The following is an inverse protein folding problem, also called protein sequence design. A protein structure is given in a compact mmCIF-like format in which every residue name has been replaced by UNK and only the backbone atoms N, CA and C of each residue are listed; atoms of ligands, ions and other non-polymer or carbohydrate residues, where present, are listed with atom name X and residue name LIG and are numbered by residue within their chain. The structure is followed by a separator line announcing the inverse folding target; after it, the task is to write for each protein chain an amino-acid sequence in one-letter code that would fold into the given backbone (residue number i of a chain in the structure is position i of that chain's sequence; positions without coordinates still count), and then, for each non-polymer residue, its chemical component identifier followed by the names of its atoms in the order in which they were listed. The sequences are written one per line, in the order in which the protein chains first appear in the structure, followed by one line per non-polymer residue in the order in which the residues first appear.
data_IF_821359457842
#
_entry.id   IF_821359457842
#
_cell.length_a   1.000
_cell.length_b   1.000
_cell.length_c   1.000
_cell.angle_alpha   90.00
_cell.angle_beta   90.00
_cell.angle_gamma   90.00
#
_symmetry.space_group_name_H-M   'P 1'
#
loop_
_entity.id
_entity.type
_entity.pdbx_description
1 polymer ?
#
# COMPACT_ATOMS: atom_id res chain seq x y z
N UNK A 1 -2.45 -2.77 -8.98
CA UNK A 1 -2.94 -2.07 -10.07
C UNK A 1 -1.90 -0.62 -9.69
N UNK A 2 -1.38 -0.29 -11.37
CA UNK A 2 -0.72 1.13 -11.09
C UNK A 2 -1.23 2.21 -10.11
N UNK A 3 -0.87 2.91 -10.03
CA UNK A 3 -1.28 4.49 -9.51
C UNK A 3 -2.25 5.28 -10.51
N UNK A 4 -3.01 5.71 -9.84
CA UNK A 4 -4.32 6.39 -10.81
C UNK A 4 -5.49 5.25 -11.26
N UNK A 5 -5.04 4.05 -11.19
CA UNK A 5 -6.57 3.04 -11.25
C UNK A 5 -7.73 3.37 -10.60
N UNK A 6 -8.02 3.71 -9.56
CA UNK A 6 -9.05 4.16 -8.86
C UNK A 6 -8.99 3.24 -7.78
N UNK A 7 -7.81 2.37 -6.85
CA UNK A 7 -8.05 1.26 -6.16
C UNK A 7 -8.78 2.33 -4.89
N UNK A 8 -7.66 3.10 -4.18
CA UNK A 8 -8.69 4.11 -3.12
C UNK A 8 -9.79 4.76 -3.48
N UNK A 9 -10.43 5.09 -4.72
CA UNK A 9 -11.77 5.58 -5.38
C UNK A 9 -13.02 3.83 -4.86
N UNK A 10 -12.08 3.18 -5.29
CA UNK A 10 -12.85 1.63 -4.57
C UNK A 10 -12.71 1.13 -3.26
N UNK A 11 -11.77 1.36 -2.55
CA UNK A 11 -11.82 0.99 -1.25
C UNK A 11 -12.64 2.03 -0.26
N UNK A 12 -12.38 3.35 -0.54
CA UNK A 12 -13.27 3.98 0.34
C UNK A 12 -14.92 3.87 -0.06
N UNK A 13 -15.02 3.61 -1.71
CA UNK A 13 -16.88 3.19 -1.94
C UNK A 13 -17.25 2.06 -0.95
N UNK A 14 -16.33 1.15 -1.32
CA UNK A 14 -16.39 -0.04 -0.51
C UNK A 14 -16.83 -0.31 1.15
N UNK A 15 -15.34 0.62 1.72
CA UNK A 15 -15.70 0.93 3.64
C UNK A 15 -16.93 1.86 3.36
N UNK A 16 -17.93 2.99 2.65
CA UNK A 16 -18.89 3.46 3.12
C UNK A 16 -19.80 2.70 2.42
N UNK A 17 -20.21 1.96 1.57
CA UNK A 17 -21.16 0.95 1.28
C UNK A 17 -21.45 -0.12 2.57
N UNK A 18 -20.58 -0.91 3.33
CA UNK A 18 -20.48 -2.04 3.73
C UNK A 18 -20.37 -1.43 5.15
N UNK A 19 -20.00 -0.17 5.75
CA UNK A 19 -19.80 0.60 6.89
C UNK A 19 -18.74 -0.26 7.79
N UNK A 20 -17.88 -1.11 7.00
CA UNK A 20 -16.93 -1.74 7.47
C UNK A 20 -16.06 -0.79 8.42
N UNK A 21 -15.87 -1.44 9.71
CA UNK A 21 -15.31 -0.75 10.73
C UNK A 21 -13.60 -1.04 10.91
N UNK A 22 -13.02 -1.51 10.41
CA UNK A 22 -11.53 -1.73 10.10
C UNK A 22 -11.13 -1.54 8.47
N UNK A 23 -10.06 -0.69 8.69
CA UNK A 23 -10.00 0.02 7.24
C UNK A 23 -8.14 0.42 7.88
N UNK A 24 -7.53 0.01 6.33
CA UNK A 24 -6.03 0.63 6.29
C UNK A 24 -5.87 0.81 4.88
N UNK A 25 -4.52 2.00 5.21
CA UNK A 25 -4.34 2.78 3.92
C UNK A 25 -2.52 2.47 4.02
N UNK A 26 -2.46 1.45 2.69
CA UNK A 26 -1.27 0.92 2.04
C UNK A 26 -0.42 1.84 1.38
N UNK A 27 -0.38 2.63 0.69
CA UNK A 27 -0.29 3.62 0.10
C UNK A 27 0.91 4.48 1.18
N UNK A 28 1.80 4.04 1.77
CA UNK A 28 2.54 5.09 2.84
C UNK A 28 3.36 5.82 1.94
N UNK A 29 3.61 6.25 0.99
CA UNK A 29 4.58 7.18 0.03
C UNK A 29 3.20 7.86 -0.72
N UNK A 30 2.26 8.05 -0.45
CA UNK A 30 1.08 9.28 -0.77
C UNK A 30 -0.42 8.87 -0.25
N UNK A 31 -0.37 8.67 0.96
CA UNK A 31 -1.69 7.67 1.51
C UNK A 31 -2.64 9.37 1.15
N UNK A 32 -4.20 8.66 0.84
CA UNK A 32 -4.87 9.53 0.48
C UNK A 32 -6.23 8.85 0.54
N UNK A 33 -6.08 7.70 1.50
CA UNK A 33 -7.62 7.66 2.00
C UNK A 33 -7.95 8.31 3.06
N UNK A 34 -7.54 8.86 3.68
CA UNK A 34 -8.18 9.69 5.19
C UNK A 34 -8.70 11.22 4.63
N UNK A 35 -8.31 11.37 3.17
CA UNK A 35 -9.02 12.82 2.05
C UNK A 35 -10.24 12.37 2.00
N UNK A 36 -10.67 11.03 1.98
CA UNK A 36 -12.32 10.57 1.59
C UNK A 36 -13.09 10.39 2.58
N UNK A 37 -12.30 9.95 3.90
CA UNK A 37 -12.89 9.41 5.26
C UNK A 37 -12.71 10.55 5.99
N UNK A 38 -13.89 10.66 6.83
CA UNK A 38 -14.33 12.09 7.41
C UNK A 38 -14.32 11.31 8.89
N UNK A 39 -12.61 11.75 8.99
CA UNK A 39 -11.91 11.27 10.88
C UNK A 39 -12.23 12.46 11.54
N UNK A 40 -12.95 12.63 12.30
CA UNK A 40 -13.73 13.08 13.40
C UNK A 40 -12.84 13.46 14.56
N UNK A 41 -11.69 12.75 15.13
CA UNK A 41 -10.71 12.82 15.79
C UNK A 41 -9.26 12.72 15.14
N UNK A 42 -8.09 13.61 16.41
CA UNK A 42 -6.85 13.40 16.26
C UNK A 42 -6.02 12.19 16.26
N UNK A 43 -5.42 11.82 15.14
CA UNK A 43 -4.55 10.26 15.35
C UNK A 43 -3.90 10.01 16.51
N UNK A 44 -3.54 8.95 16.85
CA UNK A 44 -2.20 8.54 17.88
C UNK A 44 -1.35 8.72 16.81
N UNK A 45 -0.52 9.29 17.00
CA UNK A 45 1.06 9.46 16.07
C UNK A 45 1.82 9.01 17.07
N UNK A 46 2.78 7.81 15.88
CA UNK A 46 3.78 7.65 16.65
C UNK A 46 5.07 7.11 15.77
N UNK A 47 6.68 7.22 15.84
CA UNK A 47 7.81 7.14 15.05
C UNK A 47 7.72 6.16 14.47
N UNK A 48 7.88 5.50 13.47
CA UNK A 48 8.50 4.16 13.17
C UNK A 48 10.17 4.17 12.49
N UNK A 49 10.57 3.30 13.22
CA UNK A 49 11.87 2.96 13.24
C UNK A 49 12.08 1.86 12.16
N UNK A 50 12.53 1.92 10.83
CA UNK A 50 13.75 0.95 9.50
C UNK A 50 14.48 0.34 10.14
N UNK A 51 15.51 0.08 9.28
CA UNK A 51 16.57 -0.28 9.42
C UNK A 51 17.42 0.71 9.88
N UNK A 52 18.55 0.30 10.63
CA UNK A 52 19.14 1.51 11.06
C UNK A 52 19.90 2.07 10.25
N UNK A 53 20.89 3.38 10.46
CA UNK A 53 21.68 3.90 9.73
C UNK A 53 22.97 3.78 9.83
N UNK A 54 24.29 3.43 9.41
CA UNK A 54 25.59 3.73 9.97
C UNK A 54 25.92 4.62 10.18
N UNK A 55 26.60 5.54 11.14
CA UNK A 55 26.96 6.69 11.67
C UNK A 55 28.69 6.97 11.68
N UNK A 56 29.52 7.56 11.57
CA UNK A 56 31.13 7.54 11.80
C UNK A 56 31.50 8.90 12.86
N UNK A 57 32.24 7.95 13.84
CA UNK A 57 32.61 8.73 14.47
C UNK A 57 34.28 9.88 14.06
N UNK A 58 34.01 10.62 13.49
CA UNK A 58 35.27 11.47 12.66
C UNK A 58 36.35 11.24 13.94
N UNK A 59 36.23 11.55 15.35
CA UNK A 59 37.42 11.81 16.21
C UNK A 59 38.44 10.10 16.51
N UNK A 60 37.58 9.08 16.02
CA UNK A 60 37.96 7.23 15.72
C UNK A 60 38.91 7.49 14.51
N UNK A 61 37.90 8.25 13.56
CA UNK A 61 38.24 7.58 12.35
C UNK A 61 39.58 7.61 12.01
N UNK A 62 40.41 6.79 11.43
CA UNK A 62 41.60 6.42 11.21
C UNK A 62 41.82 6.74 9.33
N UNK A 63 40.97 7.00 8.66
CA UNK A 63 40.81 7.14 7.53
C UNK A 63 41.21 5.95 6.63
N UNK A 64 41.05 5.03 6.99
CA UNK A 64 41.52 3.71 6.16
C UNK A 64 40.98 3.28 4.94
N UNK A 65 39.51 4.21 4.95
CA UNK A 65 38.81 3.57 3.33
C UNK A 65 37.94 2.67 3.40
N UNK A 66 38.27 1.10 4.60
CA UNK A 66 37.57 0.50 3.77
C UNK A 66 36.24 0.01 4.43
N UNK A 67 35.79 1.01 4.75
CA UNK A 67 33.70 1.24 5.05
C UNK A 67 33.52 1.44 3.42
N UNK A 68 34.23 2.72 3.07
CA UNK A 68 33.63 2.66 1.54
C UNK A 68 33.44 1.89 0.49
N UNK A 69 34.76 1.53 0.59
CA UNK A 69 34.90 0.01 -0.77
C UNK A 69 34.48 -0.94 -0.53
N UNK A 70 33.83 -1.38 1.31
CA UNK A 70 33.06 -2.47 1.38
C UNK A 70 31.50 -2.12 1.22
N UNK A 71 31.06 -0.77 1.18
CA UNK A 71 30.03 -0.55 0.98
C UNK A 71 29.21 -0.99 -0.37
N UNK A 72 28.21 -1.63 -0.79
CA UNK A 72 27.48 -2.02 -1.65
C UNK A 72 26.64 -1.05 -2.11
N UNK A 73 26.24 -0.05 -1.08
CA UNK A 73 24.69 0.89 -1.53
C UNK A 73 25.83 2.32 -1.94
N UNK A 74 27.07 2.67 -2.37
CA UNK A 74 27.90 3.99 -2.19
C UNK A 74 27.25 4.85 -1.15
N UNK A 75 27.11 4.47 -0.26
CA UNK A 75 26.32 4.96 0.97
C UNK A 75 27.40 5.88 1.74
N UNK A 76 28.46 6.04 1.38
CA UNK A 76 30.20 6.38 2.65
C UNK A 76 30.16 7.41 1.27
N UNK A 77 30.82 8.57 1.83
CA UNK A 77 31.60 9.74 0.87
C UNK A 77 32.61 9.95 1.70
N UNK A 78 33.69 10.78 1.25
CA UNK A 78 34.75 11.46 1.69
C UNK A 78 35.00 12.99 0.88
N UNK A 79 35.07 13.78 1.88
CA UNK A 79 35.76 15.23 1.27
C UNK A 79 36.73 15.49 2.22
N UNK A 80 36.64 15.81 3.72
CA UNK A 80 37.45 16.24 4.44
C UNK A 80 37.46 15.57 5.71
N UNK A 81 36.39 14.55 5.66
CA UNK A 81 35.80 13.45 6.86
C UNK A 81 34.72 12.77 6.13
N UNK A 82 34.88 11.49 6.57
CA UNK A 82 33.81 10.09 6.21
C UNK A 82 32.70 10.51 6.91
N UNK A 83 31.92 10.72 5.84
CA UNK A 83 30.05 10.85 6.03
C UNK A 83 29.28 9.53 5.71
N UNK A 84 28.21 9.19 6.22
CA UNK A 84 27.26 8.41 5.74
C UNK A 84 25.95 9.34 4.96
N UNK A 85 25.94 8.92 3.88
CA UNK A 85 24.72 9.48 3.19
C UNK A 85 23.22 8.28 3.95
N UNK A 86 22.17 8.95 4.77
CA UNK A 86 21.26 8.39 5.34
C UNK A 86 20.28 7.55 4.26
N UNK A 87 20.33 8.44 3.12
CA UNK A 87 19.30 7.86 2.56
C UNK A 87 19.77 6.63 1.40
N UNK A 88 21.15 6.77 1.22
CA UNK A 88 21.72 5.80 0.57
C UNK A 88 21.87 4.06 1.73
N UNK A 89 22.30 4.60 2.82
CA UNK A 89 22.33 3.71 3.27
C UNK A 89 21.33 2.69 3.76
N UNK A 90 21.53 1.29 3.91
CA UNK A 90 20.69 0.32 4.50
C UNK A 90 20.87 -0.35 4.94
N UNK A 91 21.46 -0.04 6.49
CA UNK A 91 21.45 -0.24 7.70
C UNK A 91 22.31 -2.02 7.56
N UNK A 92 22.87 -2.73 6.55
CA UNK A 92 23.62 -3.72 6.56
C UNK A 92 24.91 -4.03 7.45
N UNK A 93 25.22 -3.02 8.40
CA UNK A 93 26.45 -3.48 8.99
C UNK A 93 27.93 -3.42 8.83
N UNK A 94 28.24 -3.73 7.19
CA UNK A 94 29.20 -4.07 7.07
C UNK A 94 30.49 -3.29 7.36
N UNK A 95 30.07 -2.26 6.95
CA UNK A 95 31.35 -0.96 8.01
C UNK A 95 31.39 -1.04 9.08
N UNK A 96 30.45 -1.15 9.39
CA UNK A 96 30.53 -1.43 10.71
C UNK A 96 31.98 -2.65 11.16
N UNK A 97 31.40 -3.44 10.86
CA UNK A 97 32.37 -5.18 11.54
C UNK A 97 33.63 -4.47 10.42
N UNK A 98 34.07 -3.96 9.67
CA UNK A 98 35.51 -3.73 8.37
C UNK A 98 36.06 -2.87 9.26
N UNK A 99 35.29 -2.07 9.90
CA UNK A 99 35.60 -0.43 10.92
C UNK A 99 37.17 -1.60 11.60
N UNK A 100 38.66 -0.86 11.74
CA UNK A 100 39.83 -1.61 12.16
C UNK A 100 39.75 -0.91 13.74
N UNK A 101 38.67 0.56 13.68
CA UNK A 101 39.40 1.72 14.83
C UNK A 101 37.57 1.71 15.93
N UNK A 102 36.95 0.83 15.14
CA UNK A 102 35.52 0.37 15.74
C UNK A 102 34.81 2.15 15.91
N UNK A 103 34.80 2.91 14.74
CA UNK A 103 34.69 4.27 14.85
C UNK A 103 33.05 4.47 14.04
N UNK A 104 32.42 2.99 13.73
CA UNK A 104 31.05 3.14 13.42
C UNK A 104 30.56 2.84 13.89
N UNK A 105 29.11 2.90 14.12
CA UNK A 105 27.64 2.87 14.97
C UNK A 105 26.56 2.64 13.69
N UNK A 106 26.14 1.75 14.27
CA UNK A 106 24.41 1.62 13.74
C UNK A 106 23.64 2.31 14.64
N UNK A 107 22.95 3.79 14.41
CA UNK A 107 21.84 4.25 15.24
C UNK A 107 20.62 3.98 14.40
N UNK A 108 19.35 4.40 15.29
CA UNK A 108 18.20 4.09 14.42
C UNK A 108 17.71 5.59 14.15
N UNK A 109 16.73 5.17 13.10
CA UNK A 109 16.34 6.01 11.97
C UNK A 109 14.90 6.05 12.24
N UNK A 110 14.28 7.22 12.46
CA UNK A 110 13.06 7.64 12.12
C UNK A 110 12.57 7.27 10.16
N UNK A 111 11.68 6.20 9.58
CA UNK A 111 11.75 6.29 8.37
C UNK A 111 10.07 6.42 7.99
N UNK A 112 9.32 6.88 9.13
CA UNK A 112 8.08 6.96 8.85
C UNK A 112 7.40 7.19 10.00
N UNK A 113 5.75 7.96 9.80
CA UNK A 113 5.33 8.44 11.05
C UNK A 113 3.27 7.66 10.97
N UNK A 114 3.82 6.46 11.69
CA UNK A 114 2.42 6.08 11.96
C UNK A 114 1.05 6.92 12.53
N UNK A 115 -0.16 6.49 11.93
CA UNK A 115 -1.21 7.33 12.21
C UNK A 115 -2.48 6.51 12.35
N UNK A 116 -2.99 6.25 13.34
CA UNK A 116 -4.18 5.50 14.32
C UNK A 116 -4.90 6.18 14.55
N UNK A 117 -6.26 5.90 13.87
CA UNK A 117 -7.60 6.69 14.39
C UNK A 117 -8.26 5.30 15.21
N UNK A 118 -8.78 5.90 16.33
CA UNK A 118 -9.75 4.78 17.07
C UNK A 118 -11.36 5.14 17.48
N UNK A 119 -11.98 4.98 16.81
CA UNK A 119 -13.18 5.57 18.01
C UNK A 119 -14.43 4.42 17.44
N UNK A 120 -15.39 4.42 17.72
CA UNK A 120 -16.78 3.44 16.41
C UNK A 120 -16.01 2.30 15.93
N UNK A 121 -14.66 3.09 14.98
CA UNK A 121 -14.03 2.44 13.83
C UNK A 121 -12.55 2.27 14.63
N UNK A 122 -11.53 1.31 13.34
CA UNK A 122 -10.52 1.65 13.59
C UNK A 122 -10.06 2.01 11.90
N UNK A 123 -9.02 3.30 11.64
CA UNK A 123 -8.51 3.60 10.62
C UNK A 123 -7.05 3.49 10.86
N UNK A 124 -6.13 3.04 10.26
CA UNK A 124 -4.17 3.01 10.50
C UNK A 124 -3.75 3.36 8.90
N UNK A 125 -3.06 4.02 8.83
CA UNK A 125 -2.08 4.75 7.57
C UNK A 125 -0.96 5.50 8.57
N UNK A 126 0.14 5.88 7.63
CA UNK A 126 1.32 5.82 7.57
C UNK A 126 2.19 6.80 6.87
N UNK A 127 2.83 7.36 7.08
CA UNK A 127 3.27 8.71 5.61
C UNK A 127 4.90 7.89 6.03
N UNK A 128 5.83 7.35 4.83
CA UNK A 128 7.18 7.17 4.79
C UNK A 128 7.95 8.38 4.62
N UNK A 129 8.75 8.88 4.93
CA UNK A 129 9.72 10.12 5.37
C UNK A 129 10.37 9.88 3.83
N UNK A 130 10.03 11.08 3.24
CA UNK A 130 11.05 10.90 1.86
C UNK A 130 12.63 10.54 1.28
N UNK A 131 12.58 9.71 0.47
CA UNK A 131 13.81 9.44 0.38
C UNK A 131 14.09 8.09 1.14
N UNK A 132 12.93 7.90 2.20
CA UNK A 132 13.31 6.40 2.95
C UNK A 132 13.18 5.52 1.88
N UNK A 133 13.99 3.94 2.38
CA UNK A 133 13.41 2.59 2.35
C UNK A 133 12.37 1.62 3.11
N UNK A 134 12.33 0.67 2.95
CA UNK A 134 11.95 -0.23 3.66
C UNK A 134 10.26 -0.35 3.71
N UNK A 135 9.38 0.55 3.06
CA UNK A 135 8.37 0.81 2.64
C UNK A 135 7.44 -0.32 2.98
N UNK A 136 7.47 -1.81 2.81
CA UNK A 136 6.98 -2.74 3.08
C UNK A 136 7.55 -3.20 4.38
N UNK A 137 8.14 -3.06 5.47
CA UNK A 137 8.10 -2.91 7.04
C UNK A 137 6.89 -2.07 7.46
N UNK A 138 7.06 -1.00 6.79
CA UNK A 138 5.95 0.71 7.40
C UNK A 138 4.50 -0.37 7.07
N UNK A 139 4.42 -1.08 5.66
CA UNK A 139 2.81 -1.00 5.18
C UNK A 139 2.64 -2.32 6.09
N UNK A 140 3.85 -3.57 6.83
CA UNK A 140 3.06 -4.16 7.78
C UNK A 140 3.18 -3.59 9.00
N UNK A 141 3.37 -2.54 9.63
CA UNK A 141 2.93 -1.83 11.04
C UNK A 141 1.74 -1.14 10.68
N UNK A 142 1.36 -0.82 9.62
CA UNK A 142 -0.01 -0.28 9.44
C UNK A 142 -0.88 -0.91 9.34
N UNK A 143 -0.92 -2.24 8.52
CA UNK A 143 -2.00 -3.54 8.81
C UNK A 143 -1.76 -4.19 10.39
N UNK A 144 -0.88 -4.26 10.82
CA UNK A 144 -0.91 -4.68 12.39
C UNK A 144 -2.09 -3.43 13.16
N UNK A 145 -2.44 -2.13 13.07
CA UNK A 145 -2.86 -1.44 13.39
C UNK A 145 -4.22 -1.63 13.64
N UNK A 146 -4.65 -3.03 12.89
CA UNK A 146 -6.05 -3.64 12.87
C UNK A 146 -6.41 -4.37 13.59
N UNK A 147 -4.72 -5.31 14.08
CA UNK A 147 -5.42 -6.59 15.07
C UNK A 147 -6.18 -6.41 15.98
N UNK A 148 -6.23 -5.61 16.86
CA UNK A 148 -7.36 -5.71 17.89
C UNK A 148 -8.64 -5.37 17.27
N UNK A 149 -8.87 -5.35 16.17
CA UNK A 149 -10.56 -5.21 15.67
C UNK A 149 -10.50 -6.66 15.36
N UNK A 150 -9.65 -7.43 14.95
CA UNK A 150 -9.96 -8.68 14.30
C UNK A 150 -11.65 -9.16 14.54
N UNK A 151 -12.06 -9.46 15.96
CA UNK A 151 -12.83 -9.82 16.45
C UNK A 151 -14.11 -8.94 16.81
N UNK A 152 -14.25 -7.43 16.45
CA UNK A 152 -15.09 -6.31 16.30
C UNK A 152 -15.47 -6.23 15.41
N UNK A 153 -14.59 -6.47 13.69
CA UNK A 153 -14.86 -5.95 12.54
C UNK A 153 -15.65 -7.29 12.02
N UNK A 154 -16.46 -7.36 11.20
CA UNK A 154 -17.13 -8.74 10.19
C UNK A 154 -15.78 -8.53 9.32
N UNK A 155 -15.62 -7.64 8.82
CA UNK A 155 -14.32 -6.93 7.43
C UNK A 155 -13.26 -6.64 7.69
N UNK A 156 -12.53 -6.40 7.19
CA UNK A 156 -11.11 -5.43 7.58
C UNK A 156 -11.38 -4.95 5.75
N UNK A 157 -11.41 -3.62 5.04
CA UNK A 157 -10.48 -3.12 4.11
C UNK A 157 -9.35 -2.70 3.79
N UNK A 158 -8.37 -3.08 3.11
CA UNK A 158 -7.10 -2.53 2.66
C UNK A 158 -6.75 -1.88 1.60
N UNK A 159 -6.63 -0.80 1.44
CA UNK A 159 -6.62 0.12 0.43
C UNK A 159 -4.73 0.17 0.27
N UNK A 160 -4.81 -0.98 -0.94
CA UNK A 160 -3.14 -1.39 -1.50
C UNK A 160 -2.17 -0.50 -2.04
N UNK A 161 -1.16 -0.74 -1.77
CA UNK A 161 0.07 0.08 -2.56
C UNK A 161 0.15 0.00 -4.08
N UNK A 162 0.49 1.25 -4.56
CA UNK A 162 0.15 0.54 -6.34
C UNK A 162 1.78 -0.02 -6.75
N UNK A 163 1.87 -0.16 -7.70
CA UNK A 163 3.06 -1.30 -8.10
C UNK A 163 3.08 -2.76 -7.80
N UNK A 164 4.14 -3.45 -7.96
CA UNK A 164 4.35 -4.84 -7.60
C UNK A 164 5.72 -5.09 -7.03
N UNK A 165 5.91 -4.09 -6.32
CA UNK A 165 6.83 -4.47 -5.37
C UNK A 165 6.92 -4.82 -3.74
N UNK A 166 7.69 -4.87 -2.72
CA UNK A 166 7.88 -5.10 -1.86
C UNK A 166 6.20 -4.23 -1.21
N UNK A 167 5.91 -3.13 -0.69
CA UNK A 167 4.72 -2.69 -0.15
C UNK A 167 3.29 -3.33 -0.60
N UNK A 168 3.31 -3.70 -2.39
CA UNK A 168 2.34 -4.33 -2.85
C UNK A 168 2.20 -6.35 -1.91
N UNK A 169 3.16 -6.56 -1.91
CA UNK A 169 3.45 -7.66 -1.04
C UNK A 169 3.59 -7.97 0.37
N UNK A 170 3.77 -6.57 1.25
CA UNK A 170 2.69 -6.75 2.33
C UNK A 170 1.33 -6.27 2.46
N UNK A 171 0.73 -5.71 1.47
CA UNK A 171 -0.59 -5.29 1.48
C UNK A 171 -1.29 -6.76 1.24
N UNK A 172 -1.20 -7.27 0.36
CA UNK A 172 -1.64 -8.71 0.06
C UNK A 172 -1.38 -10.37 1.18
N UNK A 173 -0.18 -9.84 1.53
CA UNK A 173 0.25 -10.79 2.93
C UNK A 173 -0.94 -11.12 3.81
N UNK A 174 -1.55 -11.91 4.20
CA UNK A 174 -2.24 -12.64 5.21
C UNK A 174 -3.53 -11.83 5.29
N UNK A 175 -4.35 -11.49 4.03
CA UNK A 175 -5.48 -11.24 3.23
C UNK A 175 -6.35 -12.40 2.62
N UNK A 176 -8.07 -12.27 2.92
CA UNK A 176 -8.67 -13.49 2.46
C UNK A 176 -8.86 -14.00 0.95
N UNK A 177 -8.70 -12.04 0.17
CA UNK A 177 -9.29 -11.53 -0.78
C UNK A 177 -8.38 -10.61 -1.26
N UNK A 178 -7.97 -10.90 -2.28
CA UNK A 178 -7.36 -9.69 -3.60
C UNK A 178 -7.99 -9.21 -4.41
N UNK A 179 -8.43 -7.78 -4.78
CA UNK A 179 -9.54 -7.19 -5.54
C UNK A 179 -8.21 -6.28 -5.82
N UNK A 180 -8.00 -6.83 -7.29
CA UNK A 180 -7.10 -6.07 -8.45
C UNK A 180 -8.03 -5.44 -9.21
N UNK A 181 -7.80 -3.76 -9.43
CA UNK A 181 -8.20 -2.98 -9.82
C UNK A 181 -7.57 -2.20 -10.96
N UNK A 182 -8.23 -2.90 -12.23
CA UNK A 182 -7.22 -2.50 -13.42
C UNK A 182 -7.82 -1.36 -14.32
N UNK A 183 -7.05 -0.99 -15.32
CA UNK A 183 -7.92 0.07 -16.56
C UNK A 183 -7.74 -0.83 -17.69
N UNK A 184 -8.54 -0.26 -18.80
CA UNK A 184 -8.33 -1.23 -19.85
C UNK A 184 -7.51 -0.39 -20.79
N UNK A 185 -6.03 -0.35 -20.17
CA UNK A 185 -4.90 -0.01 -20.96
C UNK A 185 -4.19 -1.33 -21.27
N UNK A 186 -2.50 -1.00 -21.96
CA UNK A 186 -2.06 -2.32 -22.49
C UNK A 186 -1.22 -2.02 -21.14
N UNK A 187 -0.65 -1.01 -20.54
CA UNK A 187 0.26 -1.20 -19.06
C UNK A 187 -0.70 -1.82 -17.95
N UNK A 188 -2.10 -1.19 -17.97
CA UNK A 188 -2.69 -1.66 -17.03
C UNK A 188 -2.90 -3.60 -16.78
N UNK A 189 -3.16 -3.58 -18.52
CA UNK A 189 -3.46 -5.32 -18.21
C UNK A 189 -1.83 -5.68 -17.78
N UNK A 190 -0.79 -5.65 -18.45
CA UNK A 190 0.69 -6.08 -17.92
C UNK A 190 0.67 -6.31 -16.28
N UNK A 191 0.44 -5.11 -15.99
CA UNK A 191 0.41 -4.90 -14.77
C UNK A 191 -0.53 -5.46 -13.72
N UNK A 192 -1.94 -6.09 -14.23
CA UNK A 192 -3.09 -7.21 -13.88
C UNK A 192 -1.84 -8.44 -13.44
N UNK A 193 -1.40 -8.71 -14.62
CA UNK A 193 -0.70 -9.80 -14.78
C UNK A 193 0.66 -10.58 -14.13
N UNK A 194 1.21 -9.52 -13.74
CA UNK A 194 2.28 -9.39 -13.28
C UNK A 194 1.60 -10.09 -11.32
N UNK A 195 0.93 -9.08 -11.06
CA UNK A 195 0.36 -8.89 -9.58
C UNK A 195 -0.70 -10.74 -9.71
N UNK A 196 -1.60 -11.10 -10.62
CA UNK A 196 -1.53 -12.14 -10.24
C UNK A 196 -0.39 -12.98 -10.22
N UNK A 197 0.41 -13.47 -11.04
CA UNK A 197 1.66 -14.00 -11.10
C UNK A 197 1.83 -14.12 -9.30
N UNK A 198 2.39 -12.85 -8.91
CA UNK A 198 2.49 -12.92 -7.77
C UNK A 198 1.80 -13.01 -6.45
N UNK A 199 0.85 -12.85 -6.86
CA UNK A 199 -0.56 -13.20 -5.68
C UNK A 199 -0.65 -14.59 -5.79
N UNK A 200 -0.67 -15.47 -6.36
CA UNK A 200 -0.62 -16.84 -6.65
C UNK A 200 0.70 -17.85 -5.53
N UNK A 201 1.28 -17.04 -4.81
CA UNK A 201 2.59 -17.35 -3.89
C UNK A 201 1.83 -16.78 -2.38
N UNK A 202 0.31 -16.45 -2.55
CA UNK A 202 -0.22 -16.40 -1.15
C UNK A 202 -1.44 -17.20 -1.30
N UNK A 203 -1.90 -17.18 0.11
CA UNK A 203 -3.53 -18.31 0.20
C UNK A 203 -4.52 -17.80 -0.33
N UNK A 204 -4.33 -15.94 -0.34
CA UNK A 204 -5.36 -15.41 -0.49
C UNK A 204 -6.48 -15.19 -2.02
N UNK A 205 -7.83 -15.79 -1.86
CA UNK A 205 -8.31 -15.66 -3.36
C UNK A 205 -7.95 -14.20 -4.52
N UNK A 206 -8.12 -14.61 -5.25
CA UNK A 206 -7.85 -13.46 -6.39
C UNK A 206 -9.01 -13.21 -7.44
N UNK A 207 -9.72 -12.00 -7.19
CA UNK A 207 -10.53 -11.19 -7.92
C UNK A 207 -10.51 -10.00 -8.70
N UNK A 208 -10.45 -9.85 -10.16
CA UNK A 208 -10.58 -8.57 -10.78
C UNK A 208 -11.61 -7.74 -10.86
N UNK A 209 -11.76 -6.36 -11.11
CA UNK A 209 -12.51 -5.64 -11.58
C UNK A 209 -11.73 -4.06 -12.54
N UNK A 210 -12.39 -4.14 -13.23
CA UNK A 210 -12.28 -2.94 -14.49
C UNK A 210 -12.83 -1.92 -13.90
N UNK A 211 -11.80 -0.57 -13.93
CA UNK A 211 -12.74 0.85 -13.57
C UNK A 211 -12.01 1.25 -15.24
N UNK A 212 -12.70 2.50 -15.39
CA UNK A 212 -13.53 3.21 -16.68
C UNK A 212 -13.05 2.25 -18.01
N UNK A 213 -13.61 1.33 -17.81
CA UNK A 213 -14.27 0.00 -18.98
C UNK A 213 -14.71 0.97 -20.20
N UNK A 214 -15.52 1.94 -20.06
CA UNK A 214 -15.75 2.32 -21.56
C UNK A 214 -14.48 3.16 -22.24
N UNK A 215 -13.31 3.39 -21.51
CA UNK A 215 -12.91 4.51 -21.97
C UNK A 215 -11.76 3.36 -23.58
N UNK A 216 -11.86 1.99 -23.33
CA UNK A 216 -11.62 1.10 -24.65
C UNK A 216 -12.07 -0.36 -24.40
N UNK A 217 -13.35 -0.48 -24.80
CA UNK A 217 -13.97 -1.75 -24.86
C UNK A 217 -13.12 -3.14 -25.61
N UNK A 218 -12.85 -3.07 -26.20
CA UNK A 218 -11.39 -4.38 -26.66
C UNK A 218 -10.42 -4.56 -25.86
N UNK A 219 -9.61 -3.88 -24.87
CA UNK A 219 -9.08 -3.87 -23.91
C UNK A 219 -9.60 -4.69 -22.79
N UNK A 220 -10.79 -4.01 -23.05
CA UNK A 220 -11.92 -4.79 -21.65
C UNK A 220 -12.26 -6.12 -22.02
N UNK A 221 -12.71 -6.67 -23.09
CA UNK A 221 -12.77 -7.76 -22.89
C UNK A 221 -11.68 -8.58 -23.31
N UNK A 222 -10.48 -8.55 -24.03
CA UNK A 222 -9.23 -8.85 -23.46
C UNK A 222 -9.11 -9.51 -21.79
N UNK A 223 -9.15 -8.46 -21.20
CA UNK A 223 -9.44 -8.46 -19.65
C UNK A 223 -10.02 -9.51 -18.79
N UNK A 224 -11.55 -9.39 -19.17
CA UNK A 224 -12.48 -10.31 -19.42
C UNK A 224 -12.35 -11.62 -19.84
N UNK A 225 -12.12 -11.63 -21.23
CA UNK A 225 -10.91 -12.93 -21.59
C UNK A 225 -10.37 -13.49 -21.04
N UNK A 226 -9.38 -12.59 -20.07
CA UNK A 226 -7.97 -13.69 -19.60
C UNK A 226 -8.20 -13.91 -17.97
N UNK A 227 -9.22 -13.36 -18.07
CA UNK A 227 -9.90 -13.79 -16.24
C UNK A 227 -10.72 -15.21 -16.50
N UNK A 228 -11.54 -15.24 -17.39
CA UNK A 228 -12.47 -16.33 -17.74
C UNK A 228 -11.24 -17.37 -17.64
N UNK A 229 -10.28 -17.51 -18.82
CA UNK A 229 -9.46 -18.21 -18.94
C UNK A 229 -8.73 -19.05 -18.26
N UNK A 230 -8.46 -18.05 -17.05
CA UNK A 230 -7.87 -18.65 -16.07
C UNK A 230 -8.45 -18.94 -14.77
N UNK A 231 -9.68 -18.82 -14.50
CA UNK A 231 -10.95 -19.12 -13.86
C UNK A 231 -10.60 -18.33 -12.88
N UNK A 232 -10.54 -16.81 -12.98
CA UNK A 232 -10.04 -15.45 -11.96
C UNK A 232 -11.53 -15.60 -11.72
N UNK A 233 -12.22 -15.39 -10.57
CA UNK A 233 -13.58 -14.00 -10.58
C UNK A 233 -13.44 -12.77 -10.87
N UNK A 234 -14.46 -12.60 -11.68
CA UNK A 234 -14.47 -11.43 -12.52
C UNK A 234 -15.57 -10.67 -11.74
N UNK A 235 -15.58 -9.79 -10.75
CA UNK A 235 -16.76 -8.73 -10.15
C UNK A 235 -17.43 -7.81 -10.53
N UNK A 236 -16.99 -7.49 -11.66
CA UNK A 236 -17.55 -6.30 -12.72
C UNK A 236 -16.79 -5.08 -13.18
N UNK A 237 -17.41 -4.58 -13.73
CA UNK A 237 -16.48 -3.13 -14.23
C UNK A 237 -17.12 -1.59 -14.00
N UNK A 238 -16.60 -0.46 -14.02
CA UNK A 238 -16.76 0.45 -13.47
C UNK A 238 -17.13 1.46 -14.52
N UNK A 239 -17.70 2.13 -15.10
CA UNK A 239 -17.96 3.25 -16.30
C UNK A 239 -16.90 4.25 -15.76
N UNK A 240 -16.29 5.18 -16.74
CA UNK A 240 -15.52 6.25 -16.50
C UNK A 240 -17.05 7.34 -16.29
N UNK A 241 -16.30 8.11 -14.90
CA UNK A 241 -17.09 9.37 -14.21
C UNK A 241 -16.04 10.21 -14.23
N UNK A 242 -16.70 11.33 -14.91
CA UNK A 242 -16.22 12.62 -15.10
C UNK A 242 -16.53 13.30 -13.81
N UNK A 243 -17.22 13.48 -13.05
CA UNK A 243 -17.11 14.44 -11.43
C UNK A 243 -16.36 13.15 -10.42
N UNK A 244 -15.78 11.86 -10.87
CA UNK A 244 -15.04 11.10 -9.63
C UNK A 244 -13.78 12.40 -9.07
N UNK A 245 -13.04 12.94 -9.98
CA UNK A 245 -11.70 13.42 -9.23
C UNK A 245 -12.78 14.76 -8.46
N UNK A 246 -13.33 15.26 -8.79
CA UNK A 246 -14.31 16.39 -8.15
C UNK A 246 -14.82 15.67 -7.14
N UNK A 247 -15.34 14.71 -6.74
CA UNK A 247 -15.99 14.25 -5.74
C UNK A 247 -15.00 14.50 -4.73
N UNK A 248 -13.68 13.37 -5.07
CA UNK A 248 -12.87 12.65 -4.25
C UNK A 248 -11.96 14.62 -3.57
N UNK A 249 -12.18 15.29 -4.24
CA UNK A 249 -11.88 16.95 -4.03
C UNK A 249 -12.68 17.91 -3.48
N UNK A 250 -13.60 17.16 -3.09
CA UNK A 250 -14.81 17.21 -2.44
C UNK A 250 -14.82 16.26 -0.83
N UNK A 251 -14.49 15.63 -0.42
CA UNK A 251 -14.03 14.60 0.66
C UNK A 251 -14.71 13.60 0.96
N UNK A 252 -15.53 13.55 -0.81
CA UNK A 252 -16.78 12.47 -1.21
C UNK A 252 -15.99 11.09 -2.02
N UNK A 253 -16.44 9.97 -2.00
CA UNK A 253 -16.78 8.68 -2.87
C UNK A 253 -17.57 9.19 -3.76
N UNK A 254 -17.04 7.89 -4.36
CA UNK A 254 -18.33 7.63 -6.02
C UNK A 254 -19.45 7.41 -5.38
N UNK A 255 -19.74 6.75 -4.48
CA UNK A 255 -21.10 6.22 -3.57
C UNK A 255 -21.99 7.23 -3.21
N UNK A 256 -21.17 8.29 -2.96
CA UNK A 256 -22.17 9.36 -3.00
C UNK A 256 -23.49 9.95 -3.47
N UNK A 257 -22.80 9.85 -4.66
CA UNK A 257 -23.86 10.00 -5.82
C UNK A 257 -24.47 9.03 -6.39
N UNK A 258 -25.81 9.03 -7.00
CA UNK A 258 -26.32 8.19 -7.29
C UNK A 258 -25.88 8.44 -9.00
N UNK A 259 -25.75 7.15 -9.54
CA UNK A 259 -25.47 7.03 -10.86
C UNK A 259 -24.82 5.44 -11.56
N UNK A 260 -24.42 5.40 -12.82
CA UNK A 260 -24.41 4.15 -12.91
C UNK A 260 -22.68 3.56 -11.96
N UNK A 261 -21.80 4.69 -11.71
CA UNK A 261 -20.60 4.03 -10.95
C UNK A 261 -20.51 3.27 -9.54
N UNK A 262 -21.74 3.73 -9.04
CA UNK A 262 -22.04 3.53 -7.99
C UNK A 262 -22.87 1.99 -8.23
N UNK A 263 -24.21 1.98 -8.97
CA UNK A 263 -24.41 1.08 -9.29
C UNK A 263 -23.80 -0.44 -9.08
N UNK A 264 -22.73 -0.37 -10.27
CA UNK A 264 -21.81 -1.14 -10.68
C UNK A 264 -20.61 -1.38 -9.26
N UNK A 265 -20.11 -0.88 -7.85
CA UNK A 265 -19.52 -0.95 -7.31
C UNK A 265 -20.55 -1.12 -5.92
N UNK A 266 -21.92 -1.22 -5.64
CA UNK A 266 -22.46 -1.89 -5.06
C UNK A 266 -22.66 -3.60 -5.61
N UNK A 267 -22.60 -4.23 -7.16
CA UNK A 267 -22.19 -5.28 -7.66
C UNK A 267 -21.43 -5.67 -7.36
N UNK A 268 -20.11 -5.33 -7.30
CA UNK A 268 -18.75 -5.67 -6.99
C UNK A 268 -18.48 -5.79 -5.45
N UNK A 269 -19.31 -5.06 -4.59
CA UNK A 269 -19.85 -5.47 -2.84
C UNK A 269 -20.57 -6.37 -3.09
N UNK A 270 -21.46 -7.36 -3.48
CA UNK A 270 -22.12 -8.27 -3.74
C UNK A 270 -21.20 -9.47 -4.19
N UNK A 271 -20.19 -9.41 -4.84
CA UNK A 271 -18.96 -10.54 -5.41
C UNK A 271 -18.07 -10.55 -4.39
N UNK A 272 -17.75 -9.48 -3.78
CA UNK A 272 -16.74 -9.33 -2.87
C UNK A 272 -17.33 -10.06 -1.71
N UNK A 273 -18.24 -9.89 -0.99
CA UNK A 273 -18.79 -10.46 -0.11
C UNK A 273 -19.09 -12.04 -0.15
N UNK A 274 -19.78 -12.62 -1.67
CA UNK A 274 -19.64 -13.79 -1.87
C UNK A 274 -18.08 -14.46 -1.97
N UNK A 275 -17.41 -14.01 -1.90
CA UNK A 275 -15.95 -14.50 -2.26
C UNK A 275 -15.22 -14.80 -1.12
N UNK A 276 -15.89 -13.46 0.56
CA UNK A 276 -15.30 -13.88 1.55
C UNK A 276 -16.71 -14.84 2.47
N UNK A 277 -17.52 -15.40 1.77
CA UNK A 277 -18.62 -15.83 2.51
C UNK A 277 -19.51 -14.96 4.03
N UNK A 278 -18.94 -13.83 3.23
CA UNK A 278 -20.15 -12.80 4.05
C UNK A 278 -21.15 -12.82 3.65
N UNK A 279 -22.30 -12.56 4.22
CA UNK A 279 -23.57 -11.71 3.72
C UNK A 279 -23.67 -10.30 4.16
N UNK A 280 -25.01 -9.59 2.89
CA UNK A 280 -25.11 -8.30 3.25
C UNK A 280 -25.82 -7.98 4.66
N UNK A 281 -26.32 -8.96 5.75
CA UNK A 281 -27.06 -8.61 6.34
C UNK A 281 -25.56 -9.08 7.91
N UNK A 282 -25.12 -9.35 7.96
CA UNK A 282 -23.43 -9.09 8.77
C UNK A 282 -21.98 -8.58 9.00
N UNK A 283 -22.70 -7.25 7.90
CA UNK A 283 -21.68 -6.35 7.96
C UNK A 283 -22.35 -4.94 8.77
#
# INVERSE_FOLDING_TARGET
GKGGTGKTTLSSSLIKLSGAKAYADCDVDAPNLHLVMEESLEPNKSDFYGLPAAQIDTDKCISCDLCRQKCRFDAIDVTDVYTVDRFACEGCAVCQLVCPADAITLVDRVIGHLKLYQNDHVFSTAELCMGSGNSGLLVTEVKKGLKDWKDKASMAIIDGSPGIGCPVIASISGVDLVVLVTEPTLSGFSDMERIVETSRGFPAKIAVCINKYDLHLKNTETIENYCMDRGIPFLGKIPYDREAVSLVNKGKTLVDKEGPARDAIKEILVGVLGLINLKEDEI
#
